data_IF_392238874530
#
_entry.id   IF_392238874530
#
_cell.length_a   1.000
_cell.length_b   1.000
_cell.length_c   1.000
_cell.angle_alpha   90.00
_cell.angle_beta   90.00
_cell.angle_gamma   90.00
#
_symmetry.space_group_name_H-M   'P 1'
#
loop_
_entity.id
_entity.type
_entity.pdbx_description
1 polymer ?
#
# COMPACT_ATOMS: atom_id res chain seq x y z
N UNK A 1 -10.48 -20.06 -0.84
CA UNK A 1 -9.17 -20.11 -0.79
C UNK A 1 -8.45 -18.45 -1.89
N UNK A 2 -7.83 -17.70 -1.11
CA UNK A 2 -7.33 -16.99 -1.85
C UNK A 2 -5.97 -15.63 -1.02
N UNK A 3 -5.74 -15.28 -1.53
CA UNK A 3 -4.49 -14.42 -1.27
C UNK A 3 -4.36 -13.02 -1.43
N UNK A 4 -4.18 -11.95 -0.45
CA UNK A 4 -4.35 -10.99 -0.48
C UNK A 4 -3.29 -9.81 -0.19
N UNK A 5 -2.72 -9.05 -0.62
CA UNK A 5 -1.20 -8.30 -0.76
C UNK A 5 -1.89 -6.46 -0.41
N UNK A 6 -1.16 -6.11 -0.25
CA UNK A 6 -0.86 -4.70 0.21
C UNK A 6 -1.44 -3.61 -0.85
N UNK A 7 -1.35 -4.16 -2.44
CA UNK A 7 -2.06 -3.38 -2.99
C UNK A 7 -3.40 -3.54 -3.18
N UNK A 8 -3.82 -4.72 -2.41
CA UNK A 8 -5.69 -5.34 -2.65
C UNK A 8 -5.94 -4.24 -1.37
N UNK A 9 -5.21 -3.71 -0.39
CA UNK A 9 -5.76 -3.55 0.89
C UNK A 9 -5.71 -1.73 0.45
N UNK A 10 -4.98 -1.42 -0.50
CA UNK A 10 -4.84 0.30 -1.18
C UNK A 10 -5.91 0.10 -1.81
N UNK A 11 -6.49 -0.82 -2.55
CA UNK A 11 -7.75 -0.51 -3.48
C UNK A 11 -8.95 -0.82 -2.48
N UNK A 12 -8.61 -1.19 -1.38
CA UNK A 12 -10.08 -1.41 -0.60
C UNK A 12 -9.99 -0.47 0.10
N UNK A 13 -8.60 0.67 0.33
CA UNK A 13 -8.69 1.40 1.29
C UNK A 13 -9.64 2.89 0.74
N UNK A 14 -9.91 4.03 1.42
CA UNK A 14 -10.97 5.03 1.14
C UNK A 14 -10.39 6.17 1.74
N UNK A 15 -9.96 7.39 0.81
CA UNK A 15 -8.89 8.21 1.28
C UNK A 15 -9.99 9.12 1.80
N UNK A 16 -9.75 9.53 2.56
CA UNK A 16 -10.52 11.28 3.68
C UNK A 16 -9.91 12.15 3.46
N UNK A 17 -10.18 13.15 2.96
CA UNK A 17 -9.41 14.23 2.57
C UNK A 17 -9.77 15.42 3.86
N UNK A 18 -9.59 16.09 4.78
CA UNK A 18 -9.91 16.89 5.73
C UNK A 18 -8.99 18.25 5.04
N UNK A 19 -9.89 19.31 4.88
CA UNK A 19 -9.01 20.75 5.47
C UNK A 19 -9.03 20.99 6.88
N UNK A 20 -7.71 21.26 7.24
CA UNK A 20 -7.46 21.44 8.32
C UNK A 20 -7.03 23.08 8.23
N UNK A 21 -7.80 23.92 9.26
CA UNK A 21 -7.45 25.79 9.24
C UNK A 21 -6.38 25.55 10.74
N UNK A 22 -5.29 26.57 10.73
CA UNK A 22 -4.45 27.22 11.49
C UNK A 22 -4.83 28.71 11.78
N UNK A 23 -5.65 28.95 12.64
CA UNK A 23 -5.80 30.43 13.49
C UNK A 23 -4.21 30.30 13.94
N UNK A 24 -3.54 31.11 13.21
CA UNK A 24 -2.48 31.97 13.94
C UNK A 24 -2.99 33.03 14.55
N UNK A 25 -2.69 33.22 15.69
CA UNK A 25 -3.51 34.79 15.86
C UNK A 25 -2.03 35.24 16.78
N UNK A 26 -1.34 36.24 16.69
CA UNK A 26 -0.50 36.80 17.92
C UNK A 26 -1.10 37.93 18.99
N UNK A 27 -1.53 37.72 19.73
CA UNK A 27 -1.74 38.40 20.70
C UNK A 27 -0.94 39.31 21.20
N UNK A 28 -1.28 40.86 20.30
CA UNK A 28 -0.15 41.83 20.69
C UNK A 28 -0.92 43.48 20.24
N UNK A 29 -1.27 43.35 21.51
CA UNK A 29 -1.50 45.15 21.58
C UNK A 29 -1.57 46.34 20.95
N UNK A 30 -2.37 46.77 21.22
CA UNK A 30 -3.37 48.24 20.64
C UNK A 30 -2.43 48.85 20.78
N UNK A 31 -1.77 49.55 19.32
CA UNK A 31 -1.28 50.75 18.78
C UNK A 31 -1.24 51.17 17.33
N UNK A 32 -1.64 52.07 16.99
CA UNK A 32 -2.65 52.51 16.11
C UNK A 32 -1.72 53.08 14.57
N UNK A 33 -0.71 52.22 14.05
CA UNK A 33 0.09 52.69 13.14
C UNK A 33 -0.31 51.20 12.02
N UNK A 34 -1.41 51.02 11.52
CA UNK A 34 -1.28 49.55 11.10
C UNK A 34 -1.38 49.49 9.40
N UNK A 35 -1.32 50.48 8.42
CA UNK A 35 -0.89 49.84 7.57
C UNK A 35 0.13 49.82 6.63
N UNK A 36 1.33 48.80 7.71
CA UNK A 36 2.11 47.80 7.38
C UNK A 36 1.88 45.86 8.05
N UNK A 37 0.68 46.37 8.78
CA UNK A 37 0.31 45.12 9.22
C UNK A 37 -0.55 44.28 7.96
N UNK A 38 -0.56 44.93 6.89
CA UNK A 38 -1.60 44.11 5.56
C UNK A 38 -1.54 42.63 5.27
N UNK A 39 -0.55 42.09 6.19
CA UNK A 39 0.27 40.65 6.02
C UNK A 39 -0.20 39.71 7.09
N UNK A 40 -1.43 40.34 8.19
CA UNK A 40 -1.83 39.96 9.10
C UNK A 40 -2.66 38.86 9.47
N UNK A 41 -2.95 37.82 8.04
CA UNK A 41 -3.59 36.80 8.31
C UNK A 41 -4.05 36.24 6.97
N UNK A 42 -2.40 35.54 6.75
CA UNK A 42 -2.34 35.02 6.14
C UNK A 42 -2.90 33.45 6.36
N UNK A 43 -4.25 33.30 6.08
CA UNK A 43 -5.06 32.02 6.36
C UNK A 43 -4.34 30.57 5.43
N UNK A 44 -3.32 29.74 6.04
CA UNK A 44 -3.06 29.09 5.76
C UNK A 44 -3.86 27.46 5.61
N UNK A 45 -4.91 27.66 4.34
CA UNK A 45 -5.98 26.21 4.25
C UNK A 45 -4.49 25.18 3.60
N UNK A 46 -4.19 24.09 4.17
CA UNK A 46 -4.06 22.70 4.02
C UNK A 46 -4.67 21.67 3.93
N UNK A 47 -4.92 20.83 2.76
CA UNK A 47 -5.43 19.81 2.98
C UNK A 47 -4.95 18.69 3.33
N UNK A 48 -5.27 17.27 4.09
CA UNK A 48 -4.33 16.74 4.81
C UNK A 48 -5.71 15.39 4.53
N UNK A 49 -4.24 14.76 3.66
CA UNK A 49 -5.37 13.08 3.24
C UNK A 49 -5.30 11.89 4.08
N UNK A 50 -6.03 11.36 4.52
CA UNK A 50 -5.58 10.40 5.38
C UNK A 50 -6.29 8.87 4.62
N UNK A 51 -5.63 7.99 4.25
CA UNK A 51 -6.10 6.83 4.26
C UNK A 51 -6.21 6.13 5.22
N UNK A 52 -7.86 5.63 5.27
CA UNK A 52 -8.24 4.40 6.36
C UNK A 52 -9.01 3.54 5.49
N UNK A 53 -8.71 2.32 6.49
CA UNK A 53 -9.12 0.96 5.76
C UNK A 53 -10.65 0.87 6.21
N UNK A 54 -11.28 0.49 5.18
CA UNK A 54 -12.63 -0.42 5.20
C UNK A 54 -13.03 -1.61 6.66
N UNK A 55 -13.70 -1.58 7.16
CA UNK A 55 -13.61 -2.57 8.24
C UNK A 55 -14.84 -3.66 7.10
N UNK A 56 -14.41 -4.44 6.76
CA UNK A 56 -14.65 -5.66 5.53
C UNK A 56 -13.98 -6.69 5.75
N UNK A 57 -14.62 -8.10 5.78
CA UNK A 57 -13.91 -9.24 5.93
C UNK A 57 -12.60 -9.72 4.34
N UNK A 58 -11.75 -9.86 5.31
CA UNK A 58 -10.50 -10.02 4.84
C UNK A 58 -11.34 -10.72 2.97
N UNK A 59 -11.80 -11.70 3.36
CA UNK A 59 -12.82 -12.62 2.02
C UNK A 59 -13.34 -12.10 1.09
N UNK A 60 -13.69 -10.49 1.41
CA UNK A 60 -14.38 -9.87 0.31
C UNK A 60 -13.36 -8.90 -0.36
N UNK A 61 -12.55 -8.42 0.17
CA UNK A 61 -10.88 -7.79 -0.05
C UNK A 61 -9.76 -8.71 -0.76
N UNK A 62 -10.17 -10.29 -0.12
CA UNK A 62 -8.76 -11.22 -0.81
C UNK A 62 -9.17 -11.67 -2.62
N UNK A 63 -8.01 -12.31 -3.71
CA UNK A 63 -8.13 -12.48 -4.59
C UNK A 63 -7.96 -13.40 -4.98
N UNK A 64 -8.42 -14.25 -6.01
CA UNK A 64 -7.46 -16.13 -6.48
C UNK A 64 -6.30 -15.44 -6.69
N UNK A 65 -5.88 -16.77 -5.88
CA UNK A 65 -4.10 -16.80 -5.86
C UNK A 65 -4.14 -17.60 -7.21
N UNK A 66 -2.68 -16.89 -7.48
CA UNK A 66 -2.05 -17.99 -8.52
C UNK A 66 -1.00 -18.91 -7.96
N UNK A 67 -1.40 -19.96 -7.87
CA UNK A 67 -0.54 -21.59 -7.28
C UNK A 67 0.85 -21.56 -8.19
N UNK A 68 1.50 -22.27 -7.53
CA UNK A 68 2.71 -23.15 -8.22
C UNK A 68 2.64 -24.34 -7.16
N UNK A 69 3.11 -25.53 -7.95
CA UNK A 69 3.26 -26.57 -7.51
C UNK A 69 4.83 -26.71 -7.03
N UNK A 70 5.45 -27.93 -6.02
CA UNK A 70 6.65 -27.76 -5.79
C UNK A 70 7.64 -28.63 -7.17
N UNK A 71 7.22 -29.20 -7.91
CA UNK A 71 7.01 -29.35 -9.49
C UNK A 71 8.04 -28.87 -10.36
N UNK A 72 6.99 -27.70 -10.56
CA UNK A 72 6.95 -26.39 -11.18
C UNK A 72 8.39 -25.81 -11.41
N UNK A 73 9.00 -25.87 -12.59
CA UNK A 73 10.45 -24.95 -12.93
C UNK A 73 10.42 -23.59 -12.47
N UNK A 74 11.76 -23.14 -11.77
CA UNK A 74 11.20 -21.73 -11.55
C UNK A 74 10.97 -20.78 -12.42
N UNK A 75 11.96 -21.30 -13.62
CA UNK A 75 11.99 -20.44 -15.02
C UNK A 75 10.58 -20.13 -15.27
N UNK A 76 9.45 -21.05 -15.53
CA UNK A 76 8.03 -20.99 -15.61
C UNK A 76 7.38 -19.90 -14.29
N UNK A 77 7.68 -20.37 -13.37
CA UNK A 77 7.47 -19.52 -11.88
C UNK A 77 7.20 -17.80 -12.11
N UNK A 78 8.48 -17.81 -12.53
CA UNK A 78 8.84 -16.23 -12.95
C UNK A 78 8.61 -15.77 -14.25
N UNK A 79 8.21 -16.18 -15.20
CA UNK A 79 7.20 -16.38 -16.28
C UNK A 79 5.87 -15.99 -15.93
N UNK A 80 4.99 -16.71 -15.02
CA UNK A 80 4.01 -16.63 -14.42
C UNK A 80 4.22 -15.47 -13.77
N UNK A 81 4.76 -14.81 -12.94
CA UNK A 81 5.28 -13.56 -12.04
C UNK A 81 5.00 -12.33 -12.66
N UNK A 82 5.77 -12.46 -13.92
CA UNK A 82 6.07 -11.44 -14.65
C UNK A 82 5.26 -10.65 -15.63
N UNK A 83 4.12 -11.91 -16.21
CA UNK A 83 3.08 -11.30 -16.82
C UNK A 83 1.74 -11.56 -16.47
N UNK A 84 1.83 -11.88 -15.00
CA UNK A 84 0.67 -11.33 -14.12
C UNK A 84 0.68 -10.10 -13.24
N UNK A 85 2.02 -9.85 -13.45
CA UNK A 85 2.46 -8.46 -12.49
C UNK A 85 2.35 -9.03 -10.68
N UNK A 86 2.28 -10.27 -10.65
CA UNK A 86 2.55 -10.74 -8.67
C UNK A 86 3.99 -10.97 -8.99
N UNK A 87 4.53 -10.40 -7.40
CA UNK A 87 5.76 -10.79 -7.19
C UNK A 87 5.88 -11.97 -6.05
N UNK A 88 4.70 -12.47 -5.98
CA UNK A 88 4.73 -13.68 -4.82
C UNK A 88 3.79 -15.16 -4.84
N UNK A 89 4.00 -16.65 -4.97
CA UNK A 89 2.99 -17.42 -5.61
C UNK A 89 2.90 -18.24 -4.48
N UNK A 90 2.20 -18.96 -3.97
CA UNK A 90 1.78 -19.90 -2.77
C UNK A 90 1.96 -21.09 -3.29
N UNK A 91 2.74 -21.90 -2.91
CA UNK A 91 3.28 -23.46 -3.37
C UNK A 91 2.52 -24.46 -2.83
N UNK A 92 1.37 -24.93 -3.75
CA UNK A 92 0.29 -26.30 -2.80
C UNK A 92 0.82 -27.38 -3.84
N UNK A 93 0.11 -28.35 -2.75
CA UNK A 93 0.51 -29.56 -3.10
C UNK A 93 -0.93 -30.39 -3.99
N UNK A 94 -0.92 -31.46 -4.65
CA UNK A 94 -2.09 -32.00 -5.56
C UNK A 94 -3.04 -31.81 -4.89
N UNK A 95 -3.36 -32.13 -3.53
CA UNK A 95 -4.72 -32.12 -2.98
C UNK A 95 -4.75 -30.69 -1.99
N UNK A 96 -4.49 -30.07 -2.77
CA UNK A 96 -4.77 -28.32 -2.67
C UNK A 96 -4.20 -27.61 -0.95
N UNK A 97 -3.18 -28.68 -0.78
CA UNK A 97 -2.76 -27.79 0.61
C UNK A 97 -1.18 -27.38 0.80
N UNK A 98 -1.65 -25.75 1.01
CA UNK A 98 -0.59 -24.98 0.84
C UNK A 98 0.59 -25.62 1.77
N UNK A 99 2.10 -25.40 0.81
CA UNK A 99 3.09 -26.00 2.11
C UNK A 99 4.41 -24.99 1.77
N UNK A 100 4.32 -23.97 1.06
CA UNK A 100 5.18 -22.79 1.45
C UNK A 100 4.99 -21.60 0.17
N UNK A 101 5.74 -20.77 0.63
CA UNK A 101 5.47 -19.26 -0.09
C UNK A 101 6.56 -19.44 -1.10
N UNK A 102 6.47 -18.90 -2.67
CA UNK A 102 7.72 -18.94 -3.31
C UNK A 102 7.48 -16.93 -3.71
N UNK A 103 8.49 -16.30 -3.56
CA UNK A 103 9.16 -15.17 -3.77
C UNK A 103 10.18 -14.65 -5.00
N UNK A 104 9.84 -13.78 -5.60
CA UNK A 104 10.61 -13.20 -6.77
C UNK A 104 11.76 -13.35 -6.14
N UNK A 105 11.89 -12.46 -4.69
CA UNK A 105 13.52 -12.18 -3.67
C UNK A 105 13.93 -14.19 -4.08
N UNK A 106 13.10 -14.90 -3.67
CA UNK A 106 13.64 -16.04 -3.04
C UNK A 106 14.65 -16.82 -4.61
N UNK A 107 13.98 -16.33 -5.89
CA UNK A 107 14.69 -16.69 -7.05
C UNK A 107 15.92 -15.81 -7.42
N UNK A 108 15.46 -14.58 -7.41
CA UNK A 108 16.89 -13.75 -7.19
C UNK A 108 18.18 -14.24 -6.27
N UNK A 109 17.47 -14.78 -5.01
CA UNK A 109 18.77 -15.32 -4.23
C UNK A 109 19.58 -16.38 -4.78
N UNK A 110 18.56 -17.59 -5.19
CA UNK A 110 19.04 -18.79 -5.59
C UNK A 110 19.79 -18.66 -7.16
N UNK A 111 19.42 -17.44 -7.65
CA UNK A 111 20.74 -17.38 -8.94
C UNK A 111 21.78 -16.53 -8.06
N UNK A 112 22.53 -15.87 -7.20
CA UNK A 112 23.17 -15.62 -6.32
C UNK A 112 24.04 -16.68 -5.38
N UNK A 113 23.06 -17.43 -4.42
CA UNK A 113 23.82 -18.56 -4.04
C UNK A 113 24.13 -20.01 -4.92
N UNK A 114 23.64 -19.50 -5.99
CA UNK A 114 24.51 -20.56 -7.02
C UNK A 114 25.93 -21.23 -7.12
N UNK A 115 26.57 -21.50 -5.93
CA UNK A 115 27.28 -22.49 -6.08
C UNK A 115 27.44 -23.50 -6.49
#
# INVERSE_FOLDING_TARGET
>A
MGMISDRDLIKASVIEDLVEKTDMSADGGEDAWMWDRFVQTINKYYTVSRISLKNIPVREAMLPAITAFKKDEVSQCAAVMHKKRIDQMPVVTSGGKLTGMLKDKDILMAMVDGR
#
